data_IF_262868601670
#
_entry.id   IF_262868601670
#
_cell.length_a   1.000
_cell.length_b   1.000
_cell.length_c   1.000
_cell.angle_alpha   90.00
_cell.angle_beta   90.00
_cell.angle_gamma   90.00
#
_symmetry.space_group_name_H-M   'P 1'
#
loop_
_entity.id
_entity.type
_entity.pdbx_description
1 polymer ?
#
# COMPACT_ATOMS: atom_id res chain seq x y z
N UNK A 1 -1.79 -9.49 18.49
CA UNK A 1 -1.17 -10.36 17.57
C UNK A 1 -1.83 -9.97 16.41
N UNK A 2 -1.44 -9.51 14.90
CA UNK A 2 -1.43 -9.21 14.42
C UNK A 2 -1.66 -10.93 13.59
N UNK A 3 -3.20 -11.06 13.42
CA UNK A 3 -3.38 -12.75 12.56
C UNK A 3 -2.57 -12.45 11.11
N UNK A 4 -2.12 -13.31 10.66
CA UNK A 4 -1.01 -13.76 9.69
C UNK A 4 -1.78 -13.12 8.76
N UNK A 5 -1.23 -11.90 8.08
CA UNK A 5 -1.88 -11.11 7.02
C UNK A 5 -1.58 -11.96 5.71
N UNK A 6 -2.78 -11.91 5.44
CA UNK A 6 -3.00 -12.40 3.81
C UNK A 6 -4.19 -11.61 2.84
N UNK A 7 -3.63 -11.95 1.82
CA UNK A 7 -4.45 -11.51 0.17
C UNK A 7 -5.87 -11.39 0.40
N UNK A 8 -6.33 -9.58 0.08
CA UNK A 8 -7.71 -9.36 0.78
C UNK A 8 -7.76 -9.06 1.97
N UNK A 9 -7.14 -9.20 2.74
CA UNK A 9 -7.45 -8.48 3.88
C UNK A 9 -7.26 -7.04 4.03
N UNK A 10 -8.16 -6.45 4.54
CA UNK A 10 -8.27 -5.03 4.84
C UNK A 10 -7.89 -4.50 6.03
N UNK A 11 -6.60 -3.36 5.19
CA UNK A 11 -5.77 -2.93 6.34
C UNK A 11 -5.50 -1.47 6.72
N UNK A 12 -5.24 -0.60 7.75
CA UNK A 12 -4.72 0.76 7.50
C UNK A 12 -3.51 0.64 8.08
N UNK A 13 -2.82 1.54 6.92
CA UNK A 13 -1.43 1.76 7.48
C UNK A 13 -0.67 2.43 8.54
N UNK A 14 0.11 2.45 9.42
CA UNK A 14 0.82 3.44 10.04
C UNK A 14 0.91 4.73 9.44
N UNK A 15 0.61 4.66 8.27
CA UNK A 15 0.71 6.49 7.55
C UNK A 15 -0.62 6.74 7.50
N UNK A 16 -1.60 6.02 7.44
CA UNK A 16 -2.97 6.40 7.66
C UNK A 16 -3.82 5.84 6.24
N UNK A 17 -2.94 5.24 5.73
CA UNK A 17 -3.49 4.49 3.91
C UNK A 17 -4.19 3.46 4.38
N UNK A 18 -5.50 3.61 3.88
CA UNK A 18 -6.76 1.97 4.19
C UNK A 18 -6.35 1.77 2.83
N UNK A 19 -6.61 0.48 2.65
CA UNK A 19 -6.59 -0.13 1.49
C UNK A 19 -6.75 -1.79 2.03
N UNK A 20 -6.77 -2.59 0.74
CA UNK A 20 -6.66 -4.43 0.74
C UNK A 20 -5.54 -5.34 0.56
N UNK A 21 -4.97 -5.83 1.05
CA UNK A 21 -3.64 -6.58 0.36
C UNK A 21 -4.33 -7.54 -0.55
N UNK A 22 -3.28 -7.00 -1.80
CA UNK A 22 -3.03 -7.29 -3.45
C UNK A 22 -2.50 -8.28 -3.61
N UNK A 23 -0.85 -8.11 -3.00
CA UNK A 23 -0.21 -9.30 -3.24
C UNK A 23 0.82 -9.33 -2.10
N UNK A 24 1.41 -10.52 -1.36
CA UNK A 24 2.41 -10.29 -0.44
C UNK A 24 3.93 -10.78 -1.33
N UNK A 25 4.90 -10.03 -0.79
CA UNK A 25 6.28 -10.49 -1.68
C UNK A 25 7.05 -11.39 -0.15
N UNK A 26 7.58 -11.98 -0.54
CA UNK A 26 7.94 -12.62 1.09
C UNK A 26 9.17 -12.39 0.50
N UNK A 27 9.98 -12.55 -0.69
CA UNK A 27 11.31 -12.53 -1.03
C UNK A 27 11.81 -11.09 -0.86
N UNK A 28 10.88 -9.99 -0.85
CA UNK A 28 11.58 -8.57 -0.87
C UNK A 28 11.36 -8.14 0.32
N UNK A 29 10.25 -8.63 1.18
CA UNK A 29 9.75 -8.56 2.62
C UNK A 29 8.50 -7.00 2.42
N UNK A 30 7.88 -7.73 1.43
CA UNK A 30 7.09 -6.25 0.75
C UNK A 30 5.81 -6.54 0.80
N UNK A 31 4.59 -5.67 0.57
CA UNK A 31 3.00 -5.72 0.98
C UNK A 31 2.61 -5.09 -0.08
N UNK A 32 2.19 -5.83 -1.50
CA UNK A 32 1.47 -4.57 -2.03
C UNK A 32 -0.28 -4.29 -1.65
N UNK A 33 -0.61 -3.16 -1.70
CA UNK A 33 -2.38 -2.42 -1.34
C UNK A 33 -2.57 -2.05 -2.50
N UNK A 34 -3.90 -2.42 -2.67
CA UNK A 34 -5.09 -1.51 -3.44
C UNK A 34 -5.73 -0.89 -2.61
N UNK A 35 -5.64 0.41 -2.90
CA UNK A 35 -5.95 1.55 -2.43
C UNK A 35 -7.36 2.04 -2.78
N UNK A 36 -7.66 2.31 -3.97
CA UNK A 36 -8.60 1.65 -5.05
C UNK A 36 -8.35 1.31 -6.17
N UNK A 37 -8.91 1.40 -6.86
CA UNK A 37 -9.43 1.11 -8.19
C UNK A 37 -9.00 2.51 -9.53
N UNK A 38 -8.07 2.04 -10.37
CA UNK A 38 -8.14 3.45 -10.61
C UNK A 38 -8.05 4.47 -10.15
N UNK A 39 -7.44 4.62 -9.52
CA UNK A 39 -7.28 5.92 -8.15
C UNK A 39 -6.19 6.67 -8.29
N UNK A 40 -6.58 8.37 -8.99
CA UNK A 40 -5.29 9.09 -9.16
C UNK A 40 -5.46 9.85 -8.10
N UNK A 41 -4.32 10.22 -7.40
CA UNK A 41 -4.18 10.99 -6.35
C UNK A 41 -3.45 12.30 -6.62
N UNK A 42 -4.29 13.43 -6.28
CA UNK A 42 -3.46 14.92 -6.50
C UNK A 42 -2.28 15.09 -5.25
N UNK A 43 -1.47 15.18 -5.38
CA UNK A 43 -0.18 15.39 -4.72
C UNK A 43 0.51 16.96 -4.83
N UNK A 44 1.25 17.91 -4.19
CA UNK A 44 1.78 18.80 -4.81
C UNK A 44 3.24 18.32 -5.23
N UNK A 45 3.41 18.98 -5.78
CA UNK A 45 4.48 18.75 -6.94
C UNK A 45 6.35 18.83 -6.08
N UNK A 46 5.79 19.69 -5.15
CA UNK A 46 7.47 19.50 -4.10
C UNK A 46 7.52 18.05 -3.48
N UNK A 47 6.47 17.04 -3.25
CA UNK A 47 6.12 16.05 -2.56
C UNK A 47 6.93 15.04 -3.43
N UNK A 48 7.34 15.15 -4.55
CA UNK A 48 7.58 14.27 -5.71
C UNK A 48 9.33 14.39 -6.10
N UNK A 49 10.31 13.37 -5.79
CA UNK A 49 11.29 12.97 -6.17
C UNK A 49 11.70 12.43 -7.41
N UNK A 50 12.36 12.77 -8.07
CA UNK A 50 13.01 11.84 -9.16
C UNK A 50 13.60 10.59 -8.77
N UNK A 51 13.19 9.44 -8.74
CA UNK A 51 14.10 8.01 -8.78
C UNK A 51 14.98 8.21 -9.86
N UNK A 52 16.00 8.31 -9.25
CA UNK A 52 17.27 7.62 -9.81
C UNK A 52 17.83 6.37 -9.59
#
# INVERSE_FOLDING_TARGET
MLKALKVGDPVITTSGISGTVARIDEKNDMVHLQVAEGVIVKILKNFISEKR
#
